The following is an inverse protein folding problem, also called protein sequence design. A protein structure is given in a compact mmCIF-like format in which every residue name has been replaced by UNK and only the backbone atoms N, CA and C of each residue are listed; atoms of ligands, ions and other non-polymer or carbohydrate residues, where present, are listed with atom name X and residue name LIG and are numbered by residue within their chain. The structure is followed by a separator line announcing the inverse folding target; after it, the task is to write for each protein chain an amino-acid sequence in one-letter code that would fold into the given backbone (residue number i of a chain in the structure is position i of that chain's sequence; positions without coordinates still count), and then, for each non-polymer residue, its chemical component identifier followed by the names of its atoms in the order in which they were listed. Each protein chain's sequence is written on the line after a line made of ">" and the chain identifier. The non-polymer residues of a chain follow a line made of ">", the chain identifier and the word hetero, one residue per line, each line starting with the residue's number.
data_IF_066280889754
#
_entry.id   IF_066280889754
#
_cell.length_a   1.000
_cell.length_b   1.000
_cell.length_c   1.000
_cell.angle_alpha   90.00
_cell.angle_beta   90.00
_cell.angle_gamma   90.00
#
_symmetry.space_group_name_H-M   'P 1'
#
loop_
_entity.id
_entity.type
_entity.pdbx_description
1 polymer ?
#
# COMPACT_ATOMS: atom_id res chain seq x y z
N UNK A 1 -1.96 -13.05 -23.97
CA UNK A 1 -1.75 -12.79 -22.59
C UNK A 1 -1.66 -11.58 -22.33
N UNK A 2 -2.25 -11.10 -21.05
CA UNK A 2 -2.27 -9.41 -21.00
C UNK A 2 -1.23 -9.14 -20.71
N UNK A 3 -0.16 -8.19 -20.79
CA UNK A 3 1.28 -8.03 -19.82
C UNK A 3 0.92 -7.40 -18.53
N UNK A 4 -0.54 -6.41 -18.14
CA UNK A 4 -0.83 -6.05 -16.72
C UNK A 4 -1.84 -6.30 -16.59
N UNK A 5 -2.54 -6.33 -15.40
CA UNK A 5 -3.64 -6.39 -14.91
C UNK A 5 -4.22 -5.08 -13.94
N UNK A 6 -4.79 -3.63 -14.32
CA UNK A 6 -4.87 -2.77 -13.55
C UNK A 6 -6.20 -3.26 -12.25
N UNK A 7 -6.33 -3.02 -11.26
CA UNK A 7 -7.10 -3.76 -10.55
C UNK A 7 -7.37 -1.84 -10.01
N UNK A 8 -8.87 -1.51 -10.65
CA UNK A 8 -8.82 -0.33 -9.63
C UNK A 8 -10.74 -0.29 -9.03
N UNK A 9 -10.40 -0.41 -7.47
CA UNK A 9 -11.66 -0.55 -6.28
C UNK A 9 -12.36 0.60 -6.65
N UNK A 10 -13.58 0.69 -6.84
CA UNK A 10 -14.35 1.97 -6.73
C UNK A 10 -15.42 2.02 -6.20
N UNK A 11 -15.85 3.28 -4.84
CA UNK A 11 -16.74 3.73 -4.35
C UNK A 11 -17.37 4.66 -3.92
N UNK A 12 -18.12 5.46 -4.42
CA UNK A 12 -18.82 6.38 -4.80
C UNK A 12 -17.51 7.45 -5.45
N UNK A 13 -17.29 7.15 -6.44
CA UNK A 13 -16.17 7.59 -7.69
C UNK A 13 -16.47 8.27 -8.62
N UNK A 14 -17.47 8.65 -8.72
CA UNK A 14 -18.09 9.72 -10.06
C UNK A 14 -17.37 10.50 -9.90
N UNK A 15 -16.51 11.01 -9.18
CA UNK A 15 -15.97 13.14 -9.67
C UNK A 15 -14.89 12.54 -9.95
N UNK A 16 -14.14 11.56 -9.72
CA UNK A 16 -12.86 10.87 -10.27
C UNK A 16 -12.08 9.93 -10.72
N UNK A 17 -13.28 8.67 -11.10
CA UNK A 17 -12.85 7.61 -12.10
C UNK A 17 -12.68 7.69 -13.08
N UNK A 18 -13.51 9.07 -13.81
CA UNK A 18 -13.20 9.08 -15.50
C UNK A 18 -11.24 9.07 -15.69
N UNK A 19 -10.82 10.27 -14.98
CA UNK A 19 -9.41 10.00 -14.96
C UNK A 19 -8.37 9.03 -15.04
N UNK A 20 -9.14 8.64 -13.72
CA UNK A 20 -8.00 7.66 -13.57
C UNK A 20 -8.29 6.15 -14.17
N UNK A 21 -9.08 5.89 -15.50
CA UNK A 21 -9.76 4.82 -16.48
C UNK A 21 -8.82 5.02 -17.48
N UNK A 22 -9.03 6.60 -18.04
CA UNK A 22 -8.68 7.34 -19.46
C UNK A 22 -7.50 6.98 -19.30
N UNK A 23 -6.64 7.41 -18.48
CA UNK A 23 -5.18 6.65 -18.06
C UNK A 23 -4.68 5.91 -18.56
N UNK A 24 -5.25 4.82 -17.35
CA UNK A 24 -4.72 3.19 -18.00
C UNK A 24 -5.30 2.56 -19.05
N UNK A 25 -6.59 3.32 -20.24
CA UNK A 25 -6.54 2.90 -21.44
C UNK A 25 -5.32 3.74 -22.49
N UNK A 26 -4.74 3.98 -22.49
CA UNK A 26 -3.31 4.42 -23.12
C UNK A 26 -2.58 2.66 -23.57
N UNK A 27 -2.37 1.85 -22.36
CA UNK A 27 -2.00 0.13 -22.83
C UNK A 27 -3.13 -0.53 -23.53
N UNK A 28 -3.89 0.28 -24.05
CA UNK A 28 -4.59 -0.68 -25.06
C UNK A 28 -5.41 -2.10 -24.75
N UNK A 29 -5.02 -2.81 -26.23
CA UNK A 29 -5.08 -4.62 -25.73
C UNK A 29 -4.21 -4.95 -25.29
N UNK A 30 -2.83 -4.31 -24.74
CA UNK A 30 -1.68 -4.84 -24.18
C UNK A 30 -2.22 -5.03 -22.49
N UNK A 31 -3.19 -4.50 -21.91
CA UNK A 31 -3.81 -4.21 -20.35
C UNK A 31 -4.79 -4.87 -20.51
N UNK A 32 -5.71 -5.15 -19.53
CA UNK A 32 -7.09 -5.34 -18.32
C UNK A 32 -6.88 -4.49 -17.58
N UNK A 33 -8.30 -3.70 -17.65
CA UNK A 33 -8.61 -2.74 -16.09
C UNK A 33 -10.10 -3.39 -15.67
N UNK A 34 -9.43 -3.82 -14.29
CA UNK A 34 -10.90 -4.43 -14.10
C UNK A 34 -11.47 -3.48 -12.62
N UNK A 35 -12.51 -3.02 -12.99
CA UNK A 35 -12.69 -1.70 -12.11
C UNK A 35 -13.90 -2.81 -10.87
N UNK A 36 -13.68 -2.52 -10.06
CA UNK A 36 -14.70 -3.34 -8.84
C UNK A 36 -15.46 -2.07 -8.40
N UNK A 37 -16.87 -2.05 -8.85
CA UNK A 37 -18.15 -1.13 -7.99
C UNK A 37 -18.00 -1.75 -6.38
N UNK A 38 -18.25 -1.66 -5.84
CA UNK A 38 -18.27 -1.85 -4.46
C UNK A 38 -19.20 -1.33 -3.56
N UNK A 39 -20.41 -1.50 -4.53
CA UNK A 39 -21.75 -1.31 -3.88
C UNK A 39 -21.91 0.19 -3.61
N UNK A 40 -21.47 1.23 -4.63
CA UNK A 40 -21.90 2.49 -5.26
C UNK A 40 -23.50 3.11 -5.40
N UNK A 41 -23.50 4.19 -4.41
CA UNK A 41 -24.95 5.06 -4.77
C UNK A 41 -25.15 5.73 -5.40
N UNK A 42 -23.58 6.14 -6.03
CA UNK A 42 -23.72 7.74 -6.96
C UNK A 42 -23.59 6.75 -8.25
N UNK A 43 -23.11 7.51 -9.41
CA UNK A 43 -23.02 6.50 -10.94
C UNK A 43 -21.51 6.32 -11.21
N UNK A 44 -21.33 6.04 -10.32
CA UNK A 44 -19.69 5.09 -10.32
C UNK A 44 -20.40 3.72 -11.02
N UNK A 45 -21.38 3.04 -11.04
CA UNK A 45 -21.36 1.65 -11.58
C UNK A 45 -22.22 2.23 -13.20
N UNK A 46 -22.80 3.10 -13.50
CA UNK A 46 -23.18 3.24 -14.59
C UNK A 46 -22.30 3.91 -15.53
N UNK A 47 -20.53 4.90 -14.77
CA UNK A 47 -19.84 4.95 -15.57
C UNK A 47 -19.01 4.17 -16.17
N UNK A 48 -18.30 2.78 -15.24
CA UNK A 48 -18.21 1.76 -14.97
C UNK A 48 -19.11 1.01 -16.33
N UNK A 49 -19.92 0.58 -16.32
CA UNK A 49 -20.33 -0.13 -17.53
C UNK A 49 -20.52 0.53 -18.63
N UNK A 50 -20.62 1.64 -18.87
CA UNK A 50 -20.07 2.58 -20.35
C UNK A 50 -18.88 2.23 -20.45
N UNK A 51 -17.72 2.64 -19.70
CA UNK A 51 -16.48 2.16 -20.06
C UNK A 51 -16.03 0.78 -20.58
N UNK A 52 -16.23 -0.43 -20.20
CA UNK A 52 -16.55 -1.82 -20.54
C UNK A 52 -17.54 -1.65 -21.98
N UNK A 53 -18.81 -1.15 -22.00
CA UNK A 53 -19.44 -1.42 -23.40
C UNK A 53 -18.55 -0.92 -24.64
N UNK A 54 -17.48 0.62 -24.33
CA UNK A 54 -16.82 1.01 -24.70
C UNK A 54 -15.69 0.50 -25.29
N UNK A 55 -14.91 -0.31 -24.30
CA UNK A 55 -13.64 -1.47 -24.28
C UNK A 55 -13.94 -2.79 -23.95
N UNK A 56 -14.61 -3.33 -24.60
CA UNK A 56 -15.01 -4.95 -24.03
C UNK A 56 -13.65 -5.70 -23.78
N UNK A 57 -12.48 -4.81 -24.52
CA UNK A 57 -11.65 -6.18 -25.12
C UNK A 57 -10.70 -5.28 -23.74
N UNK A 58 -10.51 -4.51 -23.09
CA UNK A 58 -9.49 -3.65 -21.97
C UNK A 58 -10.38 -3.54 -21.00
N UNK A 59 -11.69 -3.68 -21.30
CA UNK A 59 -12.33 -2.81 -19.33
C UNK A 59 -13.38 -4.09 -18.93
N UNK A 60 -12.86 -4.57 -17.58
CA UNK A 60 -14.02 -5.65 -17.19
C UNK A 60 -14.53 -4.87 -15.82
N UNK A 61 -16.06 -5.25 -15.80
CA UNK A 61 -16.64 -4.61 -14.57
C UNK A 61 -17.04 -5.24 -13.55
N UNK A 62 -16.98 -5.31 -12.72
CA UNK A 62 -17.69 -6.60 -11.40
C UNK A 62 -18.77 -5.91 -10.46
N UNK A 63 -19.49 -5.90 -10.55
CA UNK A 63 -20.83 -5.09 -9.48
C UNK A 63 -20.75 -5.89 -7.92
N UNK A 64 -20.34 -5.70 -6.61
CA UNK A 64 -20.40 -6.56 -5.42
C UNK A 64 -21.04 -5.27 -4.31
N UNK A 65 -21.46 -6.25 -3.66
CA UNK A 65 -21.62 -5.56 -2.13
C UNK A 65 -20.89 -4.99 -1.65
N UNK A 66 -20.92 -3.68 -0.84
CA UNK A 66 -19.62 -3.29 -0.25
C UNK A 66 -19.07 -4.15 0.68
N UNK A 67 -17.78 -4.14 0.27
CA UNK A 67 -16.99 -5.29 1.11
C UNK A 67 -15.51 -4.15 1.56
N UNK A 68 -15.65 -3.04 1.39
CA UNK A 68 -14.20 -2.58 1.62
C UNK A 68 -13.37 -2.35 0.59
N UNK A 69 -12.20 -1.20 0.47
CA UNK A 69 -11.31 -1.24 -1.04
C UNK A 69 -10.37 -2.33 -0.99
N UNK A 70 -9.87 -3.68 0.05
CA UNK A 70 -9.04 -4.23 0.30
C UNK A 70 -10.01 -5.66 -0.29
N UNK A 71 -11.44 -5.49 -0.12
CA UNK A 71 -12.34 -6.81 -0.83
C UNK A 71 -11.96 -6.15 -2.45
N UNK A 72 -12.42 -5.31 -2.84
CA UNK A 72 -12.05 -4.74 -4.20
C UNK A 72 -10.79 -5.48 -4.79
N UNK A 73 -9.55 -5.00 -4.56
CA UNK A 73 -8.39 -5.60 -4.59
C UNK A 73 -8.63 -7.31 -4.52
N UNK A 74 -8.93 -8.18 -3.59
CA UNK A 74 -9.34 -9.31 -3.26
C UNK A 74 -9.87 -9.91 -4.64
N UNK A 75 -11.58 -9.53 -4.78
CA UNK A 75 -11.86 -9.78 -6.17
C UNK A 75 -11.70 -9.06 -7.70
N UNK A 76 -10.57 -7.98 -7.57
CA UNK A 76 -9.66 -8.00 -8.86
C UNK A 76 -9.08 -8.72 -9.19
N UNK A 77 -8.06 -9.14 -8.32
CA UNK A 77 -6.55 -10.36 -8.04
C UNK A 77 -7.36 -11.71 -8.74
N UNK A 78 -8.72 -11.89 -8.04
CA UNK A 78 -9.36 -13.26 -8.79
C UNK A 78 -9.79 -13.63 -9.83
N UNK A 79 -9.65 -11.61 -10.66
CA UNK A 79 -9.96 -12.17 -11.95
C UNK A 79 -9.35 -11.39 -13.28
N UNK A 80 -8.24 -11.45 -12.33
CA UNK A 80 -6.49 -11.33 -13.13
C UNK A 80 -6.03 -11.99 -14.12
N UNK A 81 -6.14 -11.38 -15.10
CA UNK A 81 -5.22 -12.69 -16.02
C UNK A 81 -3.91 -12.20 -16.91
N UNK A 82 -3.40 -11.05 -16.13
CA UNK A 82 -2.46 -10.32 -16.94
C UNK A 82 -0.53 -10.86 -16.57
N UNK A 83 -0.19 -10.75 -17.45
CA UNK A 83 1.29 -11.25 -16.25
C UNK A 83 1.48 -10.49 -14.76
N UNK A 84 1.55 -9.37 -14.88
CA UNK A 84 1.59 -8.10 -13.88
C UNK A 84 0.67 -7.68 -12.91
N UNK A 85 0.51 -7.85 -11.74
CA UNK A 85 -0.78 -6.93 -11.56
C UNK A 85 -0.30 -5.74 -10.79
N UNK A 86 -0.98 -4.98 -10.72
CA UNK A 86 -1.20 -3.39 -10.15
C UNK A 86 -2.49 -2.52 -9.25
N UNK A 87 -2.47 -2.63 -8.21
CA UNK A 87 -3.79 -1.58 -7.70
C UNK A 87 -3.56 -0.07 -7.84
N UNK A 88 -4.82 0.61 -8.74
CA UNK A 88 -4.58 1.68 -8.70
C UNK A 88 -5.92 2.27 -8.23
N UNK A 89 -5.49 3.81 -7.27
CA UNK A 89 -6.86 4.30 -6.70
C UNK A 89 -7.50 4.89 -7.57
N UNK A 90 -8.92 5.15 -7.43
CA UNK A 90 -10.03 5.84 -8.41
C UNK A 90 -9.93 7.27 -8.53
N UNK A 91 -9.27 7.60 -7.77
CA UNK A 91 -9.18 9.07 -7.63
C UNK A 91 -7.61 9.31 -8.13
N UNK A 92 -7.07 8.19 -8.47
CA UNK A 92 -5.23 8.52 -8.99
C UNK A 92 -5.03 7.86 -10.13
N UNK A 93 -3.80 8.64 -11.30
CA UNK A 93 -3.87 8.19 -12.26
C UNK A 93 -2.35 7.75 -12.55
N UNK A 94 -2.02 7.58 -13.97
CA UNK A 94 -0.90 7.12 -14.36
C UNK A 94 -0.13 8.37 -14.97
N UNK A 95 1.22 8.64 -15.07
CA UNK A 95 1.86 9.79 -16.16
C UNK A 95 2.18 9.15 -17.31
N UNK A 96 1.11 9.68 -18.77
CA UNK A 96 1.27 9.10 -19.81
C UNK A 96 2.60 8.89 -20.08
N UNK A 97 3.48 8.99 -20.00
CA UNK A 97 5.01 9.26 -20.68
C UNK A 97 5.48 8.50 -20.13
N UNK A 98 5.35 8.30 -19.02
CA UNK A 98 6.10 7.69 -17.78
C UNK A 98 5.30 5.77 -18.35
N UNK A 99 3.84 5.66 -18.35
CA UNK A 99 3.07 4.71 -18.72
C UNK A 99 3.75 4.23 -20.23
N UNK A 100 4.16 5.00 -21.09
CA UNK A 100 4.27 4.50 -22.55
C UNK A 100 5.58 4.12 -22.44
N UNK A 101 6.57 4.31 -21.65
CA UNK A 101 7.38 4.00 -21.76
C UNK A 101 7.88 2.41 -20.96
N UNK A 102 7.05 2.37 -19.53
CA UNK A 102 6.66 0.69 -18.98
C UNK A 102 6.58 0.12 -19.50
N UNK A 103 5.50 0.45 -20.81
CA UNK A 103 4.71 -0.60 -21.79
C UNK A 103 5.83 -1.54 -22.70
N UNK A 104 6.68 -0.49 -23.48
CA UNK A 104 7.64 -0.77 -23.86
C UNK A 104 8.82 -1.60 -22.87
N UNK A 105 9.03 -1.65 -21.70
CA UNK A 105 10.13 -2.38 -21.68
C UNK A 105 9.53 -3.55 -20.81
N UNK A 106 8.39 -3.69 -20.19
CA UNK A 106 7.74 -4.66 -19.47
C UNK A 106 7.63 -6.02 -20.52
N UNK A 107 7.58 -5.84 -21.46
CA UNK A 107 7.51 -6.79 -22.24
C UNK A 107 9.11 -7.34 -22.89
N UNK A 108 10.17 -7.44 -21.98
CA UNK A 108 11.51 -7.60 -21.82
C UNK A 108 11.70 -8.12 -20.71
N UNK A 109 10.81 -7.65 -19.51
CA UNK A 109 11.18 -7.89 -18.12
C UNK A 109 10.69 -9.45 -17.87
N UNK A 110 10.83 -10.00 -16.95
CA UNK A 110 10.24 -11.28 -16.11
C UNK A 110 11.29 -11.45 -14.72
N UNK A 111 10.35 -10.95 -14.25
CA UNK A 111 10.86 -9.92 -12.54
C UNK A 111 9.30 -10.65 -11.84
N UNK A 112 9.97 -10.83 -10.46
CA UNK A 112 8.75 -10.84 -9.42
C UNK A 112 8.24 -9.98 -8.96
N UNK A 113 8.96 -8.62 -8.90
CA UNK A 113 8.51 -7.36 -8.47
C UNK A 113 8.99 -6.11 -9.60
N UNK A 114 8.41 -5.57 -9.86
CA UNK A 114 8.35 -4.44 -10.77
C UNK A 114 8.47 -2.89 -9.77
N UNK A 115 9.39 -1.96 -9.38
CA UNK A 115 8.83 -1.05 -8.52
C UNK A 115 9.13 0.37 -9.71
N UNK A 116 8.29 0.93 -9.48
CA UNK A 116 8.27 2.19 -10.30
C UNK A 116 8.58 3.72 -8.94
N UNK A 117 8.85 4.94 -8.99
CA UNK A 117 8.21 5.89 -8.37
C UNK A 117 7.26 6.46 -8.36
N UNK A 118 6.57 7.23 -7.60
CA UNK A 118 4.72 8.20 -7.40
C UNK A 118 5.74 9.56 -6.92
N UNK A 119 4.25 10.41 -7.20
CA UNK A 119 4.62 11.34 -7.28
C UNK A 119 3.20 11.85 -6.54
N UNK A 120 3.06 12.81 -5.26
CA UNK A 120 2.57 13.29 -4.33
C UNK A 120 1.75 14.46 -5.27
N UNK A 121 0.59 14.61 -5.67
CA UNK A 121 -0.43 15.56 -6.67
C UNK A 121 -0.56 16.67 -5.45
N UNK A 122 -0.66 17.69 -5.25
CA UNK A 122 -1.30 18.36 -4.46
C UNK A 122 -2.68 19.41 -5.41
N UNK A 123 -3.45 19.68 -4.55
CA UNK A 123 -4.76 20.47 -5.37
C UNK A 123 -4.70 21.86 -4.77
N UNK A 124 -3.91 22.59 -3.76
CA UNK A 124 -3.63 23.81 -2.93
C UNK A 124 -2.28 24.34 -3.26
N UNK A 125 -2.07 24.09 -4.99
CA UNK A 125 -1.14 24.96 -5.38
C UNK A 125 0.40 24.64 -5.17
N UNK A 126 1.12 23.78 -3.81
CA UNK A 126 1.97 23.23 -3.69
C UNK A 126 2.54 22.72 -4.69
N UNK A 127 3.90 22.63 -4.91
CA UNK A 127 5.05 21.56 -5.67
C UNK A 127 4.56 20.51 -5.86
N UNK A 128 4.05 19.63 -7.08
CA UNK A 128 4.24 17.88 -6.47
C UNK A 128 5.36 17.45 -5.92
N UNK A 129 5.52 16.20 -5.55
CA UNK A 129 6.67 15.79 -4.71
C UNK A 129 7.05 14.54 -5.65
N UNK A 130 8.02 14.04 -5.87
CA UNK A 130 8.71 12.73 -6.39
C UNK A 130 9.11 11.76 -5.14
N UNK A 131 8.78 10.91 -4.88
CA UNK A 131 9.24 9.75 -4.06
C UNK A 131 9.77 8.88 -5.03
N UNK A 132 10.89 9.27 -5.03
CA UNK A 132 12.21 7.85 -6.07
C UNK A 132 12.47 7.25 -5.09
N UNK A 133 13.01 5.97 -6.01
CA UNK A 133 13.75 4.69 -5.10
C UNK A 133 14.92 4.29 -5.88
N UNK A 134 15.35 5.79 -6.40
CA UNK A 134 16.78 5.15 -7.00
C UNK A 134 17.90 5.29 -5.86
N UNK A 135 18.07 5.46 -4.87
CA UNK A 135 18.95 5.18 -3.40
C UNK A 135 18.71 3.67 -2.92
N UNK A 136 17.98 3.04 -3.74
CA UNK A 136 17.30 1.40 -3.00
C UNK A 136 17.96 0.83 -4.02
N UNK A 137 17.10 0.62 -5.31
CA UNK A 137 17.62 -0.43 -6.46
C UNK A 137 18.30 1.04 -7.53
N UNK A 138 19.80 -0.38 -8.01
CA UNK A 138 19.93 0.55 -9.24
C UNK A 138 18.97 -0.01 -10.44
N UNK A 139 19.04 0.63 -11.47
CA UNK A 139 18.11 1.15 -12.27
C UNK A 139 18.29 -0.21 -13.53
N UNK A 140 17.51 -0.77 -13.97
CA UNK A 140 17.22 -1.49 -15.82
C UNK A 140 17.72 -2.64 -15.79
N UNK A 141 18.14 -3.51 -14.58
CA UNK A 141 18.61 -4.48 -14.42
C UNK A 141 17.48 -5.63 -13.52
N UNK A 142 17.85 -7.02 -13.16
CA UNK A 142 17.05 -7.75 -12.27
C UNK A 142 18.04 -7.94 -11.11
N UNK A 143 17.66 -7.46 -10.10
CA UNK A 143 17.92 -7.63 -8.31
C UNK A 143 17.19 -9.03 -8.04
N UNK A 144 18.30 -9.18 -7.40
CA UNK A 144 18.00 -9.93 -5.68
C UNK A 144 17.63 -8.71 -4.11
N UNK A 145 17.62 -9.40 -3.76
CA UNK A 145 17.43 -9.03 -2.04
C UNK A 145 18.68 -8.69 -1.79
N UNK A 146 19.80 -9.07 -2.16
CA UNK A 146 21.13 -8.40 -1.75
C UNK A 146 21.60 -8.03 -2.33
N UNK A 147 21.22 -7.60 -3.88
CA UNK A 147 21.52 -6.12 -4.52
C UNK A 147 21.05 -4.81 -3.90
N UNK A 148 19.76 -4.63 -3.08
CA UNK A 148 19.18 -3.79 -2.74
C UNK A 148 20.12 -2.72 -1.58
N UNK A 149 20.05 -1.65 -1.72
CA UNK A 149 20.59 -0.19 -0.77
C UNK A 149 19.41 -0.18 0.05
N UNK A 150 19.63 1.11 1.01
CA UNK A 150 19.33 1.04 2.36
C UNK A 150 17.83 2.29 2.22
N UNK A 151 16.98 1.66 2.11
CA UNK A 151 15.62 3.10 2.74
C UNK A 151 16.13 3.84 3.53
N UNK A 152 15.85 5.29 3.70
CA UNK A 152 15.92 6.44 3.68
C UNK A 152 14.93 6.16 5.56
N UNK A 153 15.20 6.62 6.63
CA UNK A 153 14.21 6.74 7.60
C UNK A 153 12.69 6.99 6.95
N UNK A 154 12.27 7.82 6.06
CA UNK A 154 10.97 8.29 5.87
C UNK A 154 10.59 7.28 4.74
N UNK A 155 11.20 6.41 4.22
CA UNK A 155 11.28 6.07 2.83
C UNK A 155 10.66 4.61 3.44
N UNK A 156 9.44 3.96 2.40
CA UNK A 156 9.13 3.22 2.28
C UNK A 156 8.34 2.26 1.65
N UNK A 157 8.23 1.02 1.11
CA UNK A 157 7.47 0.37 0.21
C UNK A 157 5.73 0.68 -0.16
N UNK A 158 5.62 1.36 -0.70
CA UNK A 158 4.13 1.61 -1.11
C UNK A 158 3.29 1.08 -2.55
N UNK A 159 2.12 0.88 -1.84
CA UNK A 159 1.25 0.08 -3.41
C UNK A 159 1.09 1.07 -4.51
N UNK A 160 1.32 2.63 -4.36
CA UNK A 160 1.43 3.33 -5.39
C UNK A 160 3.05 3.06 -6.63
N UNK A 161 3.93 2.44 -5.71
CA UNK A 161 5.28 2.18 -6.25
C UNK A 161 5.61 0.51 -6.83
N UNK A 162 4.53 -0.43 -6.40
CA UNK A 162 4.62 -1.72 -6.41
C UNK A 162 4.07 -2.36 -7.87
N UNK A 163 4.04 -3.34 -8.76
CA UNK A 163 3.68 -3.83 -9.47
C UNK A 163 4.13 -5.36 -9.52
N UNK A 164 3.39 -6.29 -9.00
CA UNK A 164 3.83 -7.96 -8.57
C UNK A 164 3.73 -8.31 -9.71
N UNK A 165 4.36 -9.64 -10.44
CA UNK A 165 3.73 -11.12 -10.75
C UNK A 165 2.82 -11.00 -10.49
N UNK A 166 1.82 -11.92 -11.05
CA UNK A 166 0.43 -12.37 -10.50
C UNK A 166 0.58 -13.90 -10.26
N UNK A 167 1.65 -14.48 -10.11
CA UNK A 167 2.14 -15.60 -10.14
C UNK A 167 3.05 -15.73 -8.48
N UNK A 168 3.49 -14.51 -8.50
CA UNK A 168 3.71 -14.11 -7.02
C UNK A 168 2.36 -13.50 -6.05
N UNK A 169 1.62 -12.92 -6.61
CA UNK A 169 0.53 -13.01 -5.17
C UNK A 169 -0.57 -14.25 -4.93
N UNK A 170 -0.70 -14.73 -6.29
CA UNK A 170 -1.08 -16.36 -6.07
C UNK A 170 -1.00 -17.12 -5.14
N UNK A 171 0.79 -17.00 -5.17
CA UNK A 171 1.47 -18.46 -4.10
C UNK A 171 1.20 -17.21 -2.72
N UNK A 172 1.65 -15.99 -2.56
CA UNK A 172 1.10 -15.03 -0.81
C UNK A 172 0.05 -15.65 -0.93
N UNK A 173 -1.08 -16.45 -1.34
CA UNK A 173 -2.68 -16.55 -0.59
C UNK A 173 -3.15 -14.98 0.03
N UNK A 174 -2.80 -13.90 -0.66
CA UNK A 174 -3.48 -12.81 -0.83
C UNK A 174 -4.80 -12.60 -0.41
N UNK A 175 -5.41 -12.00 1.23
CA UNK A 175 -6.70 -12.49 1.49
C UNK A 175 -6.81 -10.97 2.10
N UNK A 176 -7.07 -9.65 1.70
CA UNK A 176 -7.18 -8.59 2.99
C UNK A 176 -8.33 -8.67 3.63
N UNK A 177 -8.75 -7.81 4.25
CA UNK A 177 -9.89 -7.65 5.37
C UNK A 177 -10.88 -7.14 4.53
N UNK A 178 -11.91 -7.47 4.80
CA UNK A 178 -12.91 -6.38 4.76
C UNK A 178 -13.16 -5.42 4.98
N UNK A 179 -13.56 -4.30 5.07
CA UNK A 179 -14.34 -3.15 6.04
C UNK A 179 -13.44 -2.52 6.87
N UNK A 180 -11.93 -2.70 6.51
CA UNK A 180 -10.59 -2.65 7.23
C UNK A 180 -9.52 -1.74 5.86
N UNK A 181 -9.07 -0.33 6.77
CA UNK A 181 -8.61 0.84 6.31
C UNK A 181 -6.65 0.11 6.61
N UNK A 182 -6.36 1.04 5.71
CA UNK A 182 -4.45 0.43 6.07
C UNK A 182 -4.22 -0.88 5.62
N UNK A 183 -5.01 -1.33 4.83
CA UNK A 183 -4.88 -2.85 4.74
C UNK A 183 -3.97 -3.02 3.08
N UNK A 184 -3.80 -2.20 2.28
CA UNK A 184 -2.68 -2.02 1.90
C UNK A 184 -1.72 -2.49 2.04
N UNK A 185 -0.96 -1.97 3.74
CA UNK A 185 0.29 -2.92 4.26
C UNK A 185 0.24 -4.39 4.05
N UNK A 186 -0.70 -4.85 4.40
CA UNK A 186 -1.06 -6.70 3.83
C UNK A 186 -0.91 -6.55 2.20
N UNK A 187 -1.43 -6.01 1.48
CA UNK A 187 -0.76 -6.33 -0.11
C UNK A 187 0.58 -6.08 -0.26
N UNK A 188 1.34 -5.08 0.45
CA UNK A 188 2.80 -4.76 0.16
C UNK A 188 3.80 -6.14 0.93
N UNK A 189 2.92 -6.19 1.86
CA UNK A 189 3.94 -6.87 2.82
C UNK A 189 4.02 -8.25 2.90
N UNK A 190 3.26 -9.10 2.37
CA UNK A 190 2.54 -10.53 2.32
C UNK A 190 3.31 -10.88 0.90
N UNK A 191 3.38 -10.67 -0.14
CA UNK A 191 4.40 -11.03 -1.06
C UNK A 191 5.86 -10.92 -0.81
N UNK A 192 6.27 -10.47 -0.28
CA UNK A 192 7.74 -10.25 -0.21
C UNK A 192 8.61 -11.27 -0.21
N UNK A 193 8.17 -12.25 1.11
CA UNK A 193 8.71 -13.62 1.40
C UNK A 193 8.37 -14.73 -0.24
N UNK A 194 7.46 -14.49 -0.91
CA UNK A 194 7.98 -14.98 -2.38
C UNK A 194 8.41 -13.92 -3.40
N UNK A 195 8.77 -12.94 -2.95
CA UNK A 195 9.64 -11.84 -4.45
C UNK A 195 10.93 -12.84 -4.25
N UNK A 196 11.62 -13.43 -5.12
CA UNK A 196 13.00 -13.39 -5.80
C UNK A 196 13.67 -12.13 -6.48
N UNK A 197 13.00 -11.49 -7.21
CA UNK A 197 14.03 -10.91 -8.07
C UNK A 197 13.05 -9.63 -8.30
N UNK A 198 13.38 -8.41 -8.32
CA UNK A 198 13.12 -7.11 -8.25
C UNK A 198 13.52 -6.12 -9.92
N UNK A 199 13.03 -5.42 -10.36
CA UNK A 199 13.42 -4.97 -11.21
C UNK A 199 12.60 -3.45 -11.13
N UNK A 200 13.97 -2.29 -11.12
CA UNK A 200 13.57 -0.86 -11.18
C UNK A 200 13.25 -0.11 -12.06
N UNK A 201 12.48 0.67 -12.44
CA UNK A 201 12.64 1.77 -13.66
C UNK A 201 12.45 3.13 -12.66
N UNK A 202 13.16 3.86 -13.11
CA UNK A 202 13.23 5.18 -12.76
C UNK A 202 11.84 6.21 -13.30
N UNK A 203 10.66 5.62 -13.18
CA UNK A 203 9.42 6.48 -13.87
C UNK A 203 9.00 7.10 -12.63
N UNK A 204 8.50 8.32 -13.28
CA UNK A 204 7.69 9.09 -12.06
C UNK A 204 6.45 8.63 -12.65
N UNK A 205 5.67 7.09 -12.57
CA UNK A 205 4.93 6.46 -13.08
C UNK A 205 3.20 6.55 -12.50
N UNK A 206 2.98 6.98 -10.93
CA UNK A 206 1.92 7.01 -10.38
C UNK A 206 2.06 8.52 -9.82
N UNK A 207 0.56 8.85 -10.21
CA UNK A 207 0.12 10.23 -9.66
C UNK A 207 -0.30 10.26 -8.45
N UNK A 208 -0.79 10.27 -7.03
CA UNK A 208 -1.31 10.30 -5.66
C UNK A 208 -1.72 11.33 -5.80
N UNK A 209 -3.17 11.55 -5.58
CA UNK A 209 -4.05 12.76 -5.65
C UNK A 209 -3.83 12.95 -4.16
N UNK A 210 -3.30 14.11 -3.30
CA UNK A 210 -3.56 14.55 -2.12
C UNK A 210 -4.33 15.58 -1.74
N UNK A 211 -5.33 16.50 -0.94
CA UNK A 211 -5.68 17.21 -1.13
C UNK A 211 -7.51 17.17 -0.42
N UNK A 212 -7.61 16.02 -0.56
CA UNK A 212 -9.10 15.73 -0.15
C UNK A 212 -9.68 15.72 1.45
N UNK A 213 -10.54 16.31 1.85
CA UNK A 213 -10.89 16.38 3.22
C UNK A 213 -11.19 14.78 3.96
N UNK A 214 -11.42 14.15 3.03
CA UNK A 214 -11.94 12.50 3.27
C UNK A 214 -11.09 11.57 3.52
N UNK A 215 -9.85 12.18 2.85
CA UNK A 215 -8.72 10.91 2.76
C UNK A 215 -8.20 10.24 4.43
N UNK A 216 -7.63 9.21 4.01
CA UNK A 216 -7.70 7.84 5.59
C UNK A 216 -6.29 9.05 6.22
N UNK A 217 -5.71 9.59 5.33
CA UNK A 217 -4.33 10.18 6.56
C UNK A 217 -4.62 11.40 7.06
N UNK A 218 -5.88 11.85 7.00
CA UNK A 218 -6.28 13.14 8.19
C UNK A 218 -6.38 12.34 9.75
N UNK A 219 -5.98 13.42 10.79
CA UNK A 219 -5.65 13.24 12.14
C UNK A 219 -6.99 12.26 12.87
N UNK A 220 -8.22 13.14 12.08
CA UNK A 220 -9.56 12.79 12.45
C UNK A 220 -9.75 11.52 12.19
N UNK A 221 -9.12 11.04 11.04
CA UNK A 221 -9.56 9.92 10.54
C UNK A 221 -9.27 8.45 10.94
N UNK A 222 -7.75 8.98 11.31
CA UNK A 222 -7.00 8.15 12.35
C UNK A 222 -7.52 7.56 13.23
N UNK A 223 -7.91 9.07 14.07
CA UNK A 223 -8.73 8.50 15.35
C UNK A 223 -9.52 7.37 14.83
N UNK A 224 -10.65 7.48 14.16
CA UNK A 224 -11.87 6.99 14.17
C UNK A 224 -11.16 5.63 13.49
N UNK A 225 -10.17 5.31 12.88
CA UNK A 225 -9.91 3.77 12.31
C UNK A 225 -8.60 3.79 13.22
N UNK A 226 -8.55 3.87 14.29
CA UNK A 226 -7.25 3.30 15.15
C UNK A 226 -7.30 1.96 15.39
N UNK A 227 -8.68 1.13 15.77
CA UNK A 227 -8.70 -0.20 15.58
C UNK A 227 -8.39 -1.08 14.28
N UNK A 228 -8.64 -0.37 13.02
CA UNK A 228 -8.22 -0.96 11.40
C UNK A 228 -6.54 -0.74 11.50
N UNK A 229 -5.63 0.01 12.17
CA UNK A 229 -4.52 0.44 12.14
C UNK A 229 -3.95 -1.21 13.05
N UNK A 230 -4.39 -1.05 14.24
CA UNK A 230 -4.23 -2.27 15.01
C UNK A 230 -4.06 -3.10 14.60
N UNK A 231 -5.38 -3.75 13.88
CA UNK A 231 -5.85 -4.87 13.07
C UNK A 231 -4.59 -5.27 12.16
N UNK A 232 -4.17 -4.66 11.24
CA UNK A 232 -3.02 -4.37 10.38
C UNK A 232 -1.93 -4.79 10.94
N UNK A 233 -1.73 -3.76 11.83
CA UNK A 233 -0.10 -4.15 12.58
C UNK A 233 0.02 -5.45 13.53
N UNK A 234 -1.22 -6.25 13.71
CA UNK A 234 -1.12 -7.33 13.92
C UNK A 234 -1.40 -8.01 13.41
N UNK A 235 -1.70 -8.39 12.05
CA UNK A 235 -1.77 -9.10 10.95
C UNK A 235 -0.41 -9.28 10.57
N UNK A 236 0.18 -8.14 10.01
CA UNK A 236 1.80 -8.30 9.66
C UNK A 236 2.69 -8.59 10.48
N UNK A 237 2.27 -8.40 11.58
CA UNK A 237 3.73 -9.01 12.68
C UNK A 237 3.63 -9.99 12.99
N UNK A 238 2.40 -10.87 13.40
CA UNK A 238 2.42 -12.30 13.54
C UNK A 238 2.27 -13.19 12.38
N UNK A 239 1.76 -12.86 10.88
CA UNK A 239 1.96 -13.54 9.99
C UNK A 239 3.12 -14.69 9.82
N UNK A 240 4.32 -14.08 9.63
CA UNK A 240 5.82 -14.54 9.45
C UNK A 240 6.77 -14.69 10.86
N UNK A 241 7.38 -15.85 10.81
CA UNK A 241 8.33 -15.75 11.78
C UNK A 241 9.66 -15.64 10.77
N UNK A 242 10.08 -14.17 11.16
CA UNK A 242 11.07 -13.61 9.85
C UNK A 242 12.45 -14.44 10.42
N UNK A 243 13.10 -15.18 11.76
CA UNK A 243 14.35 -16.07 11.68
C UNK A 243 13.95 -17.04 10.73
N UNK A 244 13.00 -17.31 9.99
CA UNK A 244 13.23 -18.50 8.97
C UNK A 244 13.21 -17.69 7.21
N UNK A 245 13.58 -16.60 7.44
CA UNK A 245 13.65 -15.96 6.65
C UNK A 245 15.24 -15.95 5.98
N UNK A 246 15.61 -16.28 5.58
CA UNK A 246 17.50 -16.63 5.29
C UNK A 246 18.12 -15.28 4.77
N UNK A 247 17.25 -14.72 3.68
CA UNK A 247 17.93 -13.84 3.30
C UNK A 247 17.68 -12.33 4.40
N UNK A 248 18.85 -12.17 4.18
CA UNK A 248 19.43 -11.44 5.75
C UNK A 248 18.55 -9.64 5.47
N UNK A 249 18.79 -9.34 4.47
CA UNK A 249 18.37 -7.98 4.19
C UNK A 249 17.03 -8.14 4.04
N UNK A 250 16.33 -9.05 3.07
CA UNK A 250 14.45 -8.81 3.15
C UNK A 250 14.18 -9.39 4.54
N UNK A 251 14.74 -10.02 5.61
CA UNK A 251 14.69 -9.77 6.89
C UNK A 251 14.65 -8.70 7.65
N UNK A 252 15.32 -7.81 7.21
CA UNK A 252 15.98 -6.53 7.72
C UNK A 252 14.68 -5.58 7.16
N UNK A 253 14.60 -5.81 5.60
CA UNK A 253 13.33 -5.07 5.44
C UNK A 253 11.57 -5.35 5.97
N UNK A 254 11.33 -6.33 6.25
CA UNK A 254 10.75 -7.03 6.85
C UNK A 254 10.31 -6.87 8.70
N UNK A 255 11.15 -6.88 9.09
CA UNK A 255 11.58 -6.47 10.54
C UNK A 255 11.65 -5.11 10.67
N UNK A 256 11.57 -4.13 9.51
CA UNK A 256 11.65 -2.59 10.00
C UNK A 256 10.28 -2.16 9.43
N UNK A 257 9.76 -3.03 8.39
CA UNK A 257 8.56 -2.38 8.20
C UNK A 257 6.59 -2.93 9.38
N UNK A 258 7.63 -4.08 10.10
CA UNK A 258 7.07 -4.81 11.37
C UNK A 258 6.71 -3.24 12.47
N UNK A 259 8.31 -2.82 13.04
CA UNK A 259 8.89 -1.42 13.65
C UNK A 259 7.59 -0.28 13.28
N UNK A 260 7.60 -0.02 12.31
CA UNK A 260 6.76 0.82 11.61
C UNK A 260 5.44 0.57 11.80
N UNK A 261 4.90 -0.29 11.36
CA UNK A 261 3.40 -0.52 11.51
C UNK A 261 3.04 -0.40 12.64
N UNK A 262 3.48 -1.39 14.13
CA UNK A 262 3.14 -1.20 15.37
C UNK A 262 4.26 0.18 15.57
N UNK A 263 4.41 0.70 15.46
CA UNK A 263 4.81 2.41 16.19
C UNK A 263 4.02 3.13 15.76
N UNK A 264 3.13 3.67 14.66
CA UNK A 264 2.07 3.32 13.57
C UNK A 264 0.43 2.99 14.58
N UNK A 265 0.53 1.76 14.98
CA UNK A 265 -0.90 1.14 15.51
C UNK A 265 -0.79 2.13 16.97
N UNK A 266 0.37 2.06 17.84
CA UNK A 266 0.68 2.12 18.82
C UNK A 266 -0.27 3.76 18.51
N UNK A 267 0.58 4.81 17.68
CA UNK A 267 0.34 6.08 18.07
C UNK A 267 -1.14 6.14 17.84
N UNK A 268 -1.66 5.45 16.62
CA UNK A 268 -3.67 5.78 16.76
C UNK A 268 -3.91 5.56 17.61
N UNK A 269 -3.57 4.51 18.42
CA UNK A 269 -4.62 3.85 19.60
C UNK A 269 -4.57 4.97 20.62
N UNK A 270 -3.00 6.05 20.81
CA UNK A 270 -3.04 6.64 21.80
C UNK A 270 -3.05 8.05 21.38
N UNK A 271 -3.80 8.64 20.14
CA UNK A 271 -4.32 9.89 20.11
C UNK A 271 -5.41 10.20 20.50
N UNK A 272 -6.09 9.01 20.48
CA UNK A 272 -7.82 9.89 20.80
C UNK A 272 -7.86 9.88 22.42
N UNK A 273 -6.28 10.39 23.21
CA UNK A 273 -6.42 10.22 24.88
C UNK A 273 -7.47 9.72 25.62
N UNK A 274 -8.19 8.41 24.69
CA UNK A 274 -8.78 7.45 25.89
C UNK A 274 -8.48 6.22 26.50
N UNK A 275 -9.22 5.95 27.41
CA UNK A 275 -8.83 4.39 28.09
C UNK A 275 -8.91 3.40 26.95
N UNK A 276 -9.66 3.30 26.42
CA UNK A 276 -10.08 2.14 25.03
C UNK A 276 -8.71 2.20 24.18
N UNK A 277 -8.05 3.74 23.72
CA UNK A 277 -6.91 3.37 23.40
C UNK A 277 -5.48 3.45 23.97
N UNK A 278 -6.13 3.20 25.20
CA UNK A 278 -4.88 2.92 26.10
C UNK A 278 -4.67 1.42 26.09
N UNK A 279 -5.49 0.71 26.20
CA UNK A 279 -6.38 -0.94 26.36
C UNK A 279 -5.81 -1.33 24.68
N UNK A 280 -6.22 -0.82 23.90
CA UNK A 280 -5.63 -1.38 22.61
C UNK A 280 -4.12 -1.54 22.05
N UNK A 281 -3.39 -0.90 22.67
CA UNK A 281 -2.28 -0.83 22.43
C UNK A 281 -1.19 -2.04 23.38
N UNK A 282 -1.68 -2.00 24.35
CA UNK A 282 -1.35 -3.06 25.45
C UNK A 282 -1.72 -4.37 24.80
N UNK A 283 -2.67 -4.58 24.21
CA UNK A 283 -3.21 -5.96 23.66
C UNK A 283 -2.57 -5.99 22.57
N UNK A 284 -2.38 -5.08 22.01
CA UNK A 284 -1.19 -5.42 20.11
C UNK A 284 -0.36 -5.57 20.42
N UNK A 285 0.44 -5.21 21.74
CA UNK A 285 1.78 -5.55 22.17
C UNK A 285 1.87 -7.15 22.90
N UNK A 286 0.40 -7.28 23.50
CA UNK A 286 0.78 -8.41 24.28
C UNK A 286 0.06 -9.76 23.36
N UNK A 287 -0.51 -9.95 22.11
CA UNK A 287 -0.73 -10.45 21.03
C UNK A 287 0.45 -10.49 20.10
N UNK A 288 1.32 -9.33 19.75
CA UNK A 288 2.56 -9.98 19.20
C UNK A 288 3.45 -10.72 20.12
N UNK A 289 3.66 -10.37 21.66
CA UNK A 289 3.96 -11.72 22.31
C UNK A 289 3.74 -13.14 22.47
N UNK A 290 2.80 -13.39 22.36
CA UNK A 290 2.10 -14.33 22.87
C UNK A 290 2.11 -15.10 21.08
N UNK A 291 1.98 -14.29 19.90
CA UNK A 291 1.73 -14.89 18.37
C UNK A 291 3.30 -14.96 17.95
N UNK A 292 3.68 -13.74 18.25
CA UNK A 292 5.59 -14.10 17.49
C UNK A 292 6.30 -13.81 18.47
N UNK A 293 6.35 -14.89 19.45
CA UNK A 293 7.66 -14.05 20.34
C UNK A 293 8.96 -13.73 20.35
N UNK A 294 9.48 -14.10 19.09
CA UNK A 294 11.27 -14.06 18.45
C UNK A 294 10.71 -12.60 18.20
N UNK A 295 10.07 -11.91 17.39
CA UNK A 295 9.67 -10.49 16.54
C UNK A 295 9.56 -9.57 17.66
N UNK A 296 8.67 -10.26 18.85
CA UNK A 296 8.41 -9.20 19.94
C UNK A 296 10.04 -9.21 20.65
N UNK A 297 10.61 -9.51 20.91
CA UNK A 297 11.76 -9.54 21.23
C UNK A 297 12.53 -8.35 20.70
N UNK A 298 12.47 -9.27 19.55
CA UNK A 298 13.70 -8.15 18.51
C UNK A 298 13.03 -6.61 18.17
N UNK A 299 11.79 -6.26 18.57
CA UNK A 299 11.28 -4.94 17.97
C UNK A 299 10.84 -4.09 19.42
N UNK A 300 10.40 -4.97 20.04
CA UNK A 300 9.88 -3.80 21.37
C UNK A 300 10.90 -3.05 22.16
N UNK A 301 11.89 -3.46 21.87
CA UNK A 301 12.95 -2.53 22.94
C UNK A 301 13.87 -1.66 21.91
N UNK A 302 13.30 -1.23 20.11
CA UNK A 302 14.03 -0.76 19.74
C UNK A 302 13.36 0.73 20.18
N UNK A 303 14.38 1.79 19.52
CA UNK A 303 14.26 2.93 19.98
C UNK A 303 13.00 3.68 19.95
N UNK A 304 12.16 3.49 18.64
CA UNK A 304 10.82 4.09 18.23
C UNK A 304 9.81 3.10 19.12
N UNK A 305 9.99 2.20 18.77
CA UNK A 305 8.59 1.23 19.96
C UNK A 305 8.85 1.26 21.55
N UNK A 306 10.22 1.66 22.23
CA UNK A 306 10.17 2.20 23.50
C UNK A 306 9.37 3.23 23.52
N UNK A 307 10.15 4.37 22.67
CA UNK A 307 9.69 5.62 22.62
C UNK A 307 7.87 6.09 22.41
N UNK A 308 7.31 5.38 21.60
CA UNK A 308 5.82 5.55 21.35
C UNK A 308 5.03 4.46 22.72
N UNK A 309 5.97 3.37 23.40
CA UNK A 309 5.28 2.52 24.09
C UNK A 309 5.20 3.46 25.63
N UNK A 310 5.96 4.59 25.89
CA UNK A 310 6.38 4.59 26.90
C UNK A 310 4.50 4.85 27.60
N UNK A 311 4.92 3.65 28.93
CA UNK A 311 3.60 3.31 29.84
C UNK A 311 2.90 4.84 30.49
N UNK A 312 3.55 5.89 30.90
CA UNK A 312 3.14 6.38 31.70
C UNK A 312 2.49 8.34 30.84
N UNK A 313 1.72 8.60 31.64
CA UNK A 313 0.42 10.22 31.11
C UNK A 313 1.80 10.61 30.65
N UNK A 314 3.09 11.06 31.22
CA UNK A 314 3.84 11.41 30.56
C UNK A 314 4.76 10.90 29.48
N UNK A 315 4.68 9.96 29.44
CA UNK A 315 5.40 9.29 28.33
C UNK A 315 4.30 9.14 27.19
N UNK A 316 3.09 9.23 27.61
CA UNK A 316 2.00 9.39 26.11
C UNK A 316 2.42 10.77 25.37
N UNK A 317 2.23 11.96 26.41
CA UNK A 317 2.55 13.13 25.84
C UNK A 317 3.81 13.44 25.27
N UNK A 318 4.84 12.78 25.30
CA UNK A 318 6.31 13.03 24.47
C UNK A 318 6.05 12.18 23.71
N UNK A 319 5.32 11.18 23.32
CA UNK A 319 5.27 10.18 22.49
C UNK A 319 4.35 11.08 21.05
N UNK A 320 3.24 11.55 21.23
CA UNK A 320 2.28 12.62 20.61
C UNK A 320 3.17 13.63 20.24
N UNK A 321 3.52 14.29 20.90
CA UNK A 321 4.15 15.29 20.64
C UNK A 321 5.18 15.09 19.72
N UNK A 322 6.24 13.99 19.92
CA UNK A 322 6.98 14.06 18.79
C UNK A 322 6.57 13.10 17.55
N UNK A 323 5.12 12.42 17.40
CA UNK A 323 4.70 12.18 16.00
C UNK A 323 4.32 13.44 16.01
N UNK A 324 4.05 15.01 16.40
CA UNK A 324 3.01 15.90 15.52
C UNK A 324 3.91 16.85 15.38
N UNK A 325 5.19 16.58 16.11
CA UNK A 325 6.39 17.51 15.12
C UNK A 325 6.96 17.04 14.21
N UNK A 326 7.28 15.10 14.27
CA UNK A 326 7.67 14.39 13.04
C UNK A 326 6.64 14.93 12.13
N UNK A 327 5.33 14.50 12.12
CA UNK A 327 4.46 15.30 10.83
C UNK A 327 4.62 16.44 10.49
N UNK A 328 4.88 17.30 10.90
CA UNK A 328 5.26 18.59 10.37
C UNK A 328 6.54 18.73 9.81
N UNK A 329 7.52 18.23 10.88
CA UNK A 329 8.99 18.27 9.58
C UNK A 329 9.35 17.11 8.61
N UNK A 330 8.23 16.38 8.47
CA UNK A 330 8.62 15.48 7.35
C UNK A 330 7.19 15.53 6.78
N UNK A 331 6.17 16.36 7.01
CA UNK A 331 5.06 16.49 5.88
C UNK A 331 4.52 15.34 5.57
N UNK A 332 4.29 14.05 6.11
CA UNK A 332 3.46 13.15 6.22
C UNK A 332 1.65 14.09 5.81
N UNK A 333 1.75 14.05 4.75
CA UNK A 333 0.00 14.46 4.37
C UNK A 333 -0.71 12.73 4.57
#
# INVERSE_FOLDING_TARGET
>A
MKDISFVVPCYNSEAYMEKCIDSLLIGKNQVEIIIVDDGSTDKTGKIADNYHKKYPQSVKIIHQENGGHGEGINVGLKHATGKYFKVVDSDDWLDEEAYKKLLQEIKHIDTDLIVCNYVYTYTDGRKNQVISFANVYDENKILSWDDIHRFKLTQYPSLHSMMYKKSVLDKSNIDLPKHVFYEDNLFIYLPLVNTKTIYYLDLDLYHYYIGRADQSVQESQMVKRSSHQVLVSEKVCTKYDLTKIENKKLRRLMRRECIFLMTIGVVFSRISYTKEGEKQYKELWQKIKEKNPKLYHSIRYTTMATFVSFPTRLGRFISLFGYRLAHKLVKFN
#
